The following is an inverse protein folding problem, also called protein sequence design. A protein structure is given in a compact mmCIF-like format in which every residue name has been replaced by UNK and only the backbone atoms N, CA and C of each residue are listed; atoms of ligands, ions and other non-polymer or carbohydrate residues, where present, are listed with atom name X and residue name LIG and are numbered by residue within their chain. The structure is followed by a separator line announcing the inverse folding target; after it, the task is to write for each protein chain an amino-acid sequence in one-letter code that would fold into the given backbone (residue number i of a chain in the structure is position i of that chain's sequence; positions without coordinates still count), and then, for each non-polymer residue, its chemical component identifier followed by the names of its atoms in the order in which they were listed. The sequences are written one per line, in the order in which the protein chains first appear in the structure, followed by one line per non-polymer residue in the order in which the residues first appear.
data_IF_049148832204
#
_entry.id   IF_049148832204
#
_cell.length_a   1.000
_cell.length_b   1.000
_cell.length_c   1.000
_cell.angle_alpha   90.00
_cell.angle_beta   90.00
_cell.angle_gamma   90.00
#
_symmetry.space_group_name_H-M   'P 1'
#
loop_
_entity.id
_entity.type
_entity.pdbx_description
1 polymer ?
#
# COMPACT_ATOMS: atom_id res chain seq x y z
N UNK A 1 -18.03 16.36 -1.19
CA UNK A 1 -17.75 15.53 -0.40
C UNK A 1 -16.13 16.03 -0.47
N UNK A 2 -15.53 15.96 0.35
CA UNK A 2 -14.45 15.96 0.93
C UNK A 2 -13.30 14.56 0.27
N UNK A 3 -12.25 15.65 -0.56
CA UNK A 3 -11.41 14.20 -1.36
C UNK A 3 -9.85 14.26 -0.52
N UNK A 4 -9.59 12.87 -0.29
CA UNK A 4 -8.57 12.54 0.04
C UNK A 4 -7.55 11.80 -0.78
N UNK A 5 -6.61 12.24 -1.20
CA UNK A 5 -5.41 11.53 -1.52
C UNK A 5 -4.62 10.70 -1.00
N UNK A 6 -4.24 9.91 -1.08
CA UNK A 6 -3.31 8.89 -0.62
C UNK A 6 -2.20 8.98 -1.81
N UNK A 7 -0.76 9.02 -1.39
CA UNK A 7 0.28 8.83 -2.28
C UNK A 7 1.12 7.72 -2.44
N UNK A 8 0.86 6.37 -2.85
CA UNK A 8 1.54 5.50 -3.18
C UNK A 8 0.33 3.94 -3.09
N UNK A 9 0.62 3.45 -3.76
CA UNK A 9 -0.71 2.10 -3.84
C UNK A 9 0.40 0.87 -3.05
N UNK A 10 1.17 1.05 -1.91
CA UNK A 10 1.67 -0.30 -1.55
C UNK A 10 1.03 -0.33 0.12
N UNK A 11 1.40 -1.44 0.30
CA UNK A 11 0.55 -2.01 1.34
C UNK A 11 -0.25 -0.87 2.54
N UNK A 12 1.08 0.03 3.20
CA UNK A 12 0.46 1.11 3.98
C UNK A 12 -0.65 2.26 3.13
N UNK A 13 -0.26 2.16 2.39
CA UNK A 13 -1.59 3.36 1.43
C UNK A 13 -2.61 2.51 0.92
N UNK A 14 -2.73 1.43 0.94
CA UNK A 14 -4.16 0.56 0.47
C UNK A 14 -4.82 0.23 1.60
N UNK A 15 -4.06 -0.27 2.89
CA UNK A 15 -4.48 -0.31 4.14
C UNK A 15 -5.52 0.83 4.85
N UNK A 16 -4.29 2.07 4.27
CA UNK A 16 -5.11 3.25 4.87
C UNK A 16 -6.03 4.24 3.89
N UNK A 17 -6.24 3.53 2.77
CA UNK A 17 -7.70 3.49 1.90
C UNK A 17 -8.78 3.01 2.40
N UNK A 18 -8.29 1.62 3.05
CA UNK A 18 -9.90 0.86 3.29
C UNK A 18 -10.04 1.04 4.44
N UNK A 19 -8.97 1.62 5.30
CA UNK A 19 -9.33 2.17 7.04
C UNK A 19 -10.24 3.48 6.66
N UNK A 20 -9.82 4.43 6.11
CA UNK A 20 -10.40 5.63 5.81
C UNK A 20 -12.04 5.23 5.04
N UNK A 21 -12.38 4.01 3.93
CA UNK A 21 -13.81 3.71 3.23
C UNK A 21 -14.15 3.62 4.76
N UNK A 22 -13.92 2.59 5.61
CA UNK A 22 -14.72 2.27 7.11
C UNK A 22 -14.90 3.01 8.07
N UNK A 23 -14.44 3.67 8.10
CA UNK A 23 -14.29 5.20 9.30
C UNK A 23 -15.29 6.32 8.89
N UNK A 24 -14.96 6.21 7.49
CA UNK A 24 -15.41 7.80 6.88
C UNK A 24 -16.10 7.41 5.37
N UNK A 25 -17.55 6.80 5.32
CA UNK A 25 -17.83 6.30 3.91
C UNK A 25 -18.41 7.42 3.02
N UNK A 26 -18.75 8.38 3.06
CA UNK A 26 -18.97 9.61 2.57
C UNK A 26 -17.68 10.29 2.10
N UNK A 27 -16.58 10.10 2.06
CA UNK A 27 -15.32 10.98 1.58
C UNK A 27 -14.79 9.86 0.20
N UNK A 28 -14.53 10.79 -0.43
CA UNK A 28 -13.69 10.55 -1.94
C UNK A 28 -12.75 9.88 -1.68
N UNK A 29 -12.22 8.84 -1.88
CA UNK A 29 -10.53 8.06 -1.47
C UNK A 29 -9.71 7.91 -2.84
N UNK A 30 -9.16 8.79 -3.28
CA UNK A 30 -8.35 8.82 -4.40
C UNK A 30 -6.67 8.72 -3.99
N UNK A 31 -5.93 7.12 -4.86
CA UNK A 31 -4.86 6.52 -4.68
C UNK A 31 -4.36 7.27 -5.81
N UNK A 32 -2.82 7.75 -5.37
CA UNK A 32 -1.96 7.67 -6.82
C UNK A 32 -0.38 6.96 -6.61
N UNK A 33 -0.02 6.04 -7.50
CA UNK A 33 1.16 5.32 -7.53
C UNK A 33 1.87 5.64 -9.19
N UNK A 34 2.88 6.11 -8.77
CA UNK A 34 3.98 6.40 -9.97
C UNK A 34 4.48 4.92 -10.59
N UNK A 35 3.89 4.01 -10.35
CA UNK A 35 4.47 2.91 -10.84
C UNK A 35 3.16 2.24 -12.03
N UNK A 36 3.37 1.18 -12.57
CA UNK A 36 2.26 0.68 -13.27
C UNK A 36 0.66 0.07 -12.80
N UNK A 37 1.35 -0.53 -11.20
CA UNK A 37 0.49 -1.36 -10.92
C UNK A 37 0.76 -0.76 -9.10
N UNK A 38 -0.36 -1.70 -8.14
CA UNK A 38 -0.13 -1.94 -7.02
C UNK A 38 1.09 -2.79 -6.29
N UNK A 39 1.32 -2.56 -4.88
CA UNK A 39 2.24 -3.82 -4.11
C UNK A 39 3.41 -2.69 -3.58
N UNK A 40 4.06 -2.19 -4.46
CA UNK A 40 5.43 -1.29 -3.84
C UNK A 40 6.30 -2.40 -3.98
N UNK A 41 7.17 -2.52 -2.45
CA UNK A 41 7.58 -3.28 -1.78
C UNK A 41 7.41 -4.67 -1.82
N UNK A 42 5.78 -4.85 -1.92
CA UNK A 42 4.67 -6.15 -1.75
C UNK A 42 4.73 -6.34 -3.24
N UNK A 43 5.52 -6.03 -4.41
CA UNK A 43 5.08 -6.41 -5.99
C UNK A 43 5.12 -7.74 -6.21
N UNK A 44 4.50 -8.43 -7.18
CA UNK A 44 4.60 -9.83 -7.80
C UNK A 44 4.31 -9.12 -9.45
N UNK A 45 5.45 -9.86 -9.99
CA UNK A 45 5.57 -10.10 -11.06
C UNK A 45 5.28 -11.49 -11.97
N UNK A 46 4.98 -11.15 -13.06
CA UNK A 46 4.71 -12.37 -13.83
C UNK A 46 5.34 -12.37 -15.21
N UNK A 47 5.40 -14.00 -15.62
CA UNK A 47 5.88 -13.77 -16.60
C UNK A 47 4.77 -13.58 -17.94
N UNK A 48 6.12 -13.07 -19.24
CA UNK A 48 5.01 -12.58 -19.98
C UNK A 48 4.67 -13.46 -21.19
N UNK A 49 5.03 -15.00 -20.90
CA UNK A 49 5.05 -16.39 -21.42
C UNK A 49 3.40 -17.15 -20.80
N UNK A 50 3.65 -16.88 -19.57
CA UNK A 50 2.33 -17.52 -19.09
C UNK A 50 2.21 -16.45 -17.56
N UNK A 51 0.88 -16.20 -17.41
CA UNK A 51 0.78 -15.11 -16.28
C UNK A 51 0.18 -16.01 -15.25
N UNK A 52 0.09 -16.74 -14.82
CA UNK A 52 -0.13 -18.06 -13.76
C UNK A 52 1.56 -17.86 -13.40
N UNK A 53 2.67 -18.12 -14.06
CA UNK A 53 4.19 -18.06 -13.60
C UNK A 53 4.39 -16.53 -12.55
N UNK A 54 4.33 -16.68 -11.57
CA UNK A 54 4.39 -15.46 -10.84
C UNK A 54 5.38 -15.27 -9.65
N UNK A 55 6.41 -14.67 -10.05
CA UNK A 55 7.35 -14.42 -8.54
C UNK A 55 7.37 -13.24 -7.50
N UNK A 56 7.46 -13.19 -6.57
CA UNK A 56 7.40 -11.99 -5.68
C UNK A 56 8.70 -11.77 -5.53
N UNK A 57 9.07 -10.47 -5.97
CA UNK A 57 10.59 -10.14 -6.19
C UNK A 57 10.47 -8.82 -4.53
N UNK A 58 9.65 -8.70 -3.80
CA UNK A 58 9.93 -8.02 -2.78
C UNK A 58 10.46 -8.73 -1.56
N UNK A 59 9.15 -8.06 -0.59
CA UNK A 59 8.58 -9.40 -0.07
C UNK A 59 8.36 -10.63 0.14
N UNK A 60 8.93 -11.50 0.61
CA UNK A 60 8.64 -12.73 0.31
C UNK A 60 7.49 -13.73 1.25
N UNK A 61 7.31 -13.61 2.74
CA UNK A 61 6.38 -14.10 3.40
C UNK A 61 6.06 -13.24 4.70
N UNK A 62 5.18 -13.22 5.64
CA UNK A 62 4.39 -12.16 6.50
C UNK A 62 4.98 -13.29 7.82
N UNK A 63 5.70 -12.79 8.74
CA UNK A 63 5.63 -13.42 10.23
C UNK A 63 5.09 -12.50 10.98
N UNK A 64 4.19 -13.15 11.77
CA UNK A 64 3.21 -12.65 12.66
C UNK A 64 4.08 -13.25 14.38
N UNK A 65 4.80 -11.96 14.75
CA UNK A 65 4.92 -12.24 16.01
C UNK A 65 3.70 -12.94 16.89
N UNK A 66 3.48 -13.29 18.06
CA UNK A 66 2.82 -13.58 19.29
C UNK A 66 1.88 -12.64 19.55
N UNK A 67 2.68 -11.19 19.61
CA UNK A 67 2.56 -9.84 19.85
C UNK A 67 1.39 -8.97 19.04
N UNK A 68 1.81 -9.72 17.76
CA UNK A 68 1.40 -8.53 16.41
C UNK A 68 0.11 -9.91 16.00
N UNK A 69 0.15 -10.93 16.24
CA UNK A 69 -1.11 -11.88 15.66
C UNK A 69 -2.54 -11.61 16.92
N UNK A 70 -1.91 -11.61 18.35
CA UNK A 70 -3.33 -10.66 19.08
C UNK A 70 -3.44 -9.38 18.40
N UNK A 71 -1.98 -8.61 18.39
CA UNK A 71 -3.12 -7.37 18.06
C UNK A 71 -3.69 -6.87 16.86
N UNK A 72 -2.85 -7.64 15.86
CA UNK A 72 -3.91 -7.39 14.63
C UNK A 72 -4.77 -8.49 13.93
N UNK A 73 -5.26 -9.48 14.70
CA UNK A 73 -5.87 -10.61 14.67
C UNK A 73 -7.15 -10.45 13.80
N UNK A 74 -7.55 -9.48 13.66
CA UNK A 74 -8.73 -8.93 12.55
C UNK A 74 -8.31 -8.77 11.34
N UNK A 75 -6.89 -8.45 10.96
CA UNK A 75 -6.53 -8.19 9.77
C UNK A 75 -6.27 -9.71 9.09
N UNK A 76 -5.60 -10.83 9.86
CA UNK A 76 -5.05 -12.03 9.97
C UNK A 76 -5.79 -12.80 9.67
N UNK A 77 -7.39 -12.58 10.35
CA UNK A 77 -8.33 -13.71 10.13
C UNK A 77 -9.10 -13.14 8.99
N UNK A 78 -9.18 -11.79 9.04
CA UNK A 78 -9.96 -11.74 7.39
C UNK A 78 -8.95 -11.90 6.03
N UNK A 79 -7.92 -11.60 5.98
CA UNK A 79 -6.92 -12.16 4.78
C UNK A 79 -6.97 -13.88 4.84
N UNK A 80 -6.66 -14.68 5.89
CA UNK A 80 -6.97 -15.99 5.97
C UNK A 80 -8.40 -16.44 5.46
N UNK A 81 -9.22 -15.98 6.21
CA UNK A 81 -10.85 -16.26 5.14
C UNK A 81 -10.95 -16.19 3.87
N UNK A 82 -10.66 -14.84 3.43
CA UNK A 82 -10.19 -14.58 1.57
C UNK A 82 -9.45 -15.73 0.62
N UNK A 83 -8.63 -16.36 1.87
CA UNK A 83 -7.42 -17.21 0.95
C UNK A 83 -6.21 -15.97 0.44
N UNK A 84 -6.42 -15.30 1.14
CA UNK A 84 -5.33 -13.90 0.49
C UNK A 84 -3.66 -14.06 1.13
N UNK A 85 -4.08 -15.01 2.65
CA UNK A 85 -3.29 -15.64 3.32
C UNK A 85 -2.91 -17.10 3.70
N UNK A 86 -2.46 -17.58 3.24
CA UNK A 86 -2.05 -18.80 3.99
C UNK A 86 -1.32 -19.26 4.76
N UNK A 87 -0.49 -20.41 5.77
CA UNK A 87 0.06 -20.65 6.80
C UNK A 87 1.64 -21.12 5.68
N UNK A 88 2.42 -20.52 5.64
CA UNK A 88 3.62 -21.24 5.21
C UNK A 88 3.70 -22.73 6.03
N UNK A 89 3.74 -23.17 5.01
CA UNK A 89 3.89 -25.00 5.50
C UNK A 89 5.33 -25.36 4.73
N UNK A 90 6.30 -24.62 4.14
CA UNK A 90 7.50 -25.31 3.22
C UNK A 90 8.23 -24.46 4.57
N UNK A 91 9.93 -25.52 4.84
CA UNK A 91 11.06 -25.12 5.07
C UNK A 91 11.46 -24.11 4.33
N UNK A 92 11.87 -22.94 5.18
CA UNK A 92 12.94 -21.91 4.36
C UNK A 92 14.64 -22.34 5.19
N UNK A 93 15.61 -23.08 4.21
CA UNK A 93 16.36 -23.11 4.66
C UNK A 93 17.16 -21.56 5.52
N UNK A 94 17.95 -21.79 6.70
CA UNK A 94 18.84 -20.18 7.30
C UNK A 94 17.18 -19.36 7.98
N UNK A 95 15.67 -20.01 8.24
CA UNK A 95 15.61 -19.63 8.86
C UNK A 95 15.62 -19.62 10.29
N UNK A 96 15.82 -18.34 10.65
CA UNK A 96 15.74 -18.16 12.40
C UNK A 96 14.39 -17.49 12.99
N UNK A 97 13.70 -19.03 13.68
CA UNK A 97 12.54 -18.70 14.50
C UNK A 97 12.70 -18.30 16.03
N UNK A 98 12.71 -16.69 15.70
CA UNK A 98 12.84 -16.33 17.58
C UNK A 98 11.49 -16.91 17.98
N UNK A 99 11.91 -17.14 19.57
CA UNK A 99 11.33 -18.07 20.64
C UNK A 99 9.76 -18.08 20.18
N UNK A 100 9.51 -19.33 20.12
CA UNK A 100 8.48 -20.02 20.46
C UNK A 100 6.60 -19.26 19.93
N UNK A 101 5.75 -19.45 18.86
CA UNK A 101 4.77 -19.22 18.66
C UNK A 101 4.74 -18.29 17.40
N UNK A 102 5.79 -17.93 17.07
CA UNK A 102 5.80 -16.89 15.31
C UNK A 102 5.17 -17.73 14.57
N UNK A 103 4.17 -17.20 13.55
CA UNK A 103 3.15 -17.77 12.31
C UNK A 103 3.89 -17.31 10.88
N UNK A 104 4.27 -18.14 10.28
CA UNK A 104 4.92 -17.69 8.93
C UNK A 104 3.26 -17.64 7.87
N UNK A 105 3.29 -16.99 7.22
CA UNK A 105 2.15 -16.80 5.99
C UNK A 105 2.66 -16.47 4.51
N UNK A 106 2.24 -17.09 3.68
CA UNK A 106 2.65 -16.57 2.25
C UNK A 106 1.44 -16.14 1.60
N UNK A 107 0.93 -15.46 0.18
CA UNK A 107 0.07 -15.58 -0.58
C UNK A 107 0.03 -16.00 -2.02
N UNK A 108 -0.96 -17.20 -1.95
CA UNK A 108 -0.86 -18.19 -2.82
C UNK A 108 -1.18 -17.47 -4.13
N UNK A 109 -1.31 -16.37 -4.36
CA UNK A 109 -1.37 -15.72 -5.82
C UNK A 109 -0.55 -14.29 -5.57
N UNK A 110 0.30 -14.36 -4.85
CA UNK A 110 1.60 -13.51 -5.41
C UNK A 110 1.63 -12.51 -3.81
N UNK A 111 2.12 -12.43 -3.31
CA UNK A 111 2.35 -11.16 -1.84
C UNK A 111 1.44 -9.75 -2.71
N UNK A 112 1.26 -9.28 -3.65
CA UNK A 112 1.10 -8.21 -4.24
C UNK A 112 -1.12 -7.92 -4.11
N UNK A 113 -1.34 -9.11 -3.80
CA UNK A 113 -2.69 -9.65 -3.51
C UNK A 113 -3.09 -8.75 -2.14
N UNK A 114 -2.15 -8.89 -1.14
CA UNK A 114 -2.57 -8.22 -0.38
C UNK A 114 -3.04 -6.80 -0.56
N UNK A 115 -2.04 -6.29 -1.06
CA UNK A 115 -2.29 -4.69 -1.72
C UNK A 115 -3.77 -4.43 -1.92
N UNK A 116 -4.12 -5.58 -3.07
CA UNK A 116 -4.87 -5.61 -4.33
C UNK A 116 -6.42 -5.76 -3.10
N UNK A 117 -5.82 -6.46 -2.50
CA UNK A 117 -7.27 -6.92 -1.20
C UNK A 117 -8.04 -5.68 -0.95
N UNK A 118 -6.87 -5.08 -0.32
CA UNK A 118 -7.26 -3.74 0.29
C UNK A 118 -7.75 -2.38 -0.77
N UNK A 119 -7.10 -2.31 -1.21
CA UNK A 119 -7.76 -1.48 -2.59
C UNK A 119 -9.07 -1.79 -3.03
N UNK A 120 -9.39 -3.11 -3.24
CA UNK A 120 -10.63 -3.27 -3.45
C UNK A 120 -11.85 -3.43 -2.70
N UNK A 121 -11.52 -3.43 -1.49
CA UNK A 121 -12.28 -2.96 -0.08
C UNK A 121 -12.52 -1.47 -0.15
N UNK A 122 -11.37 -0.84 0.01
CA UNK A 122 -11.32 0.59 -0.36
C UNK A 122 -12.82 0.89 -1.13
N UNK A 123 -12.60 0.84 -2.26
CA UNK A 123 -13.57 0.88 -3.55
C UNK A 123 -12.89 2.86 -3.74
N UNK A 124 -11.34 2.92 -3.53
CA UNK A 124 -10.71 4.03 -4.02
C UNK A 124 -10.82 3.97 -5.52
N UNK A 125 -11.28 5.21 -5.69
CA UNK A 125 -10.17 5.63 -7.30
C UNK A 125 -8.64 5.63 -7.29
N UNK A 126 -8.02 4.64 -8.26
CA UNK A 126 -6.86 4.35 -8.43
C UNK A 126 -5.88 4.24 -9.32
N UNK A 127 -5.22 5.58 -9.48
CA UNK A 127 -4.54 6.21 -10.71
C UNK A 127 -2.68 5.73 -10.73
N UNK A 128 -2.95 4.57 -11.35
CA UNK A 128 -1.41 4.37 -11.67
C UNK A 128 -0.48 5.07 -13.00
N UNK A 129 0.73 5.50 -13.20
CA UNK A 129 1.56 6.26 -13.69
C UNK A 129 1.66 7.60 -13.49
N UNK A 130 1.05 7.76 -12.33
CA UNK A 130 0.47 9.19 -11.18
C UNK A 130 1.76 9.55 -10.53
N UNK A 131 2.34 10.01 -11.03
CA UNK A 131 4.08 10.45 -9.91
C UNK A 131 3.91 11.99 -9.71
N UNK A 132 3.56 12.15 -8.04
CA UNK A 132 3.18 13.39 -7.89
C UNK A 132 4.79 13.81 -7.80
N UNK A 133 4.92 15.13 -7.90
CA UNK A 133 6.27 16.04 -8.09
C UNK A 133 5.66 17.37 -7.03
N UNK A 134 4.99 17.99 -6.94
CA UNK A 134 4.81 19.21 -6.25
C UNK A 134 3.46 19.10 -5.12
N UNK A 135 3.67 20.00 -4.33
CA UNK A 135 2.16 20.03 -3.03
C UNK A 135 2.65 21.03 -2.56
N UNK A 136 1.18 21.90 -2.63
CA UNK A 136 1.29 23.27 -2.28
C UNK A 136 0.22 23.51 -1.52
N UNK A 137 0.11 24.24 -0.36
CA UNK A 137 -1.15 24.58 0.30
C UNK A 137 -1.95 26.00 -0.22
N UNK A 138 -2.96 25.31 -0.71
CA UNK A 138 -4.14 27.02 -1.08
C UNK A 138 -5.37 26.82 -0.06
N UNK A 139 -5.04 27.58 0.94
CA UNK A 139 -5.93 27.88 1.87
C UNK A 139 -6.35 26.99 3.10
N UNK A 140 -7.43 26.25 2.89
CA UNK A 140 -7.75 25.12 3.68
C UNK A 140 -7.97 23.59 2.99
N UNK A 141 -7.28 23.98 1.39
CA UNK A 141 -7.05 22.58 0.67
C UNK A 141 -5.72 22.60 0.30
N UNK A 142 -5.43 21.15 -0.49
CA UNK A 142 -3.98 21.06 -1.28
C UNK A 142 -4.14 20.99 -2.43
N UNK A 143 -3.27 21.88 -3.32
CA UNK A 143 -3.16 21.34 -4.77
C UNK A 143 -1.84 20.72 -5.08
N UNK A 144 -2.01 19.19 -6.04
CA UNK A 144 -1.33 18.23 -6.02
C UNK A 144 -0.78 18.04 -7.44
N UNK A 145 0.19 18.69 -7.63
CA UNK A 145 0.86 18.33 -9.11
C UNK A 145 1.62 16.85 -9.66
N UNK A 146 1.20 16.20 -10.71
CA UNK A 146 2.08 15.41 -10.89
C UNK A 146 2.39 15.48 -12.55
N UNK A 147 3.83 14.89 -12.51
CA UNK A 147 4.30 14.45 -13.81
C UNK A 147 3.45 14.61 -15.42
N UNK A 148 3.39 15.61 -16.10
CA UNK A 148 2.99 15.36 -17.23
C UNK A 148 1.24 15.58 -17.61
N UNK A 149 0.70 15.97 -15.86
CA UNK A 149 -0.74 16.36 -16.01
C UNK A 149 -1.10 17.40 -15.40
N UNK A 150 -2.50 18.09 -15.39
CA UNK A 150 -3.10 19.17 -14.86
C UNK A 150 -2.33 19.17 -12.96
N UNK A 151 -2.50 19.79 -12.20
CA UNK A 151 -3.00 19.83 -11.22
C UNK A 151 -4.62 19.39 -10.51
N UNK A 152 -4.37 18.67 -9.33
CA UNK A 152 -5.28 18.84 -8.72
C UNK A 152 -5.67 18.99 -7.63
N UNK A 153 -6.77 19.59 -6.86
CA UNK A 153 -7.24 19.68 -5.61
C UNK A 153 -7.94 18.75 -4.67
N UNK A 154 -7.30 18.97 -3.49
CA UNK A 154 -7.84 17.61 -2.39
C UNK A 154 -8.07 18.71 -1.02
N UNK A 155 -8.52 18.02 0.13
CA UNK A 155 -8.47 18.83 1.19
C UNK A 155 -7.67 17.77 2.25
N UNK A 156 -7.38 16.79 1.81
CA UNK A 156 -6.08 15.93 2.62
C UNK A 156 -5.18 15.20 1.93
N UNK A 157 -4.43 15.00 2.20
CA UNK A 157 -3.19 14.19 1.70
C UNK A 157 -2.13 13.16 2.06
N UNK A 158 -2.25 12.34 2.23
CA UNK A 158 -1.66 11.05 2.56
C UNK A 158 -0.44 10.78 2.48
N UNK A 159 0.46 11.06 2.60
CA UNK A 159 1.98 10.23 1.82
C UNK A 159 2.70 9.12 2.50
N UNK A 160 2.26 8.08 1.47
CA UNK A 160 3.07 6.67 2.24
C UNK A 160 4.44 6.13 1.30
N UNK A 161 5.21 6.97 0.48
CA UNK A 161 6.37 6.27 -0.05
C UNK A 161 7.62 6.48 1.01
N UNK A 162 8.14 5.75 0.71
CA UNK A 162 9.80 5.90 1.47
C UNK A 162 10.06 7.88 1.77
N UNK A 163 10.55 8.06 3.05
CA UNK A 163 11.06 9.15 3.49
C UNK A 163 11.88 9.85 2.63
N UNK A 164 12.86 9.35 1.53
CA UNK A 164 13.78 9.72 0.80
C UNK A 164 12.81 10.22 -0.66
N UNK A 165 11.88 9.53 -1.09
CA UNK A 165 10.97 10.33 -1.92
C UNK A 165 10.33 11.22 -1.20
N UNK A 166 9.57 11.44 -0.24
CA UNK A 166 9.02 12.57 0.52
C UNK A 166 9.95 13.93 0.33
N UNK A 167 11.16 13.62 0.77
CA UNK A 167 11.78 15.01 0.44
C UNK A 167 12.75 15.25 -0.59
N UNK A 168 12.22 14.70 -1.73
CA UNK A 168 11.90 14.62 -3.05
C UNK A 168 10.77 15.90 -3.74
N UNK A 169 10.26 16.00 -2.91
CA UNK A 169 8.50 16.44 -3.16
C UNK A 169 9.07 18.15 -3.36
N UNK A 170 8.63 18.73 -4.31
CA UNK A 170 9.03 20.26 -4.14
C UNK A 170 7.37 21.26 -3.91
N UNK A 171 7.21 22.50 -3.74
CA UNK A 171 6.28 23.22 -2.89
C UNK A 171 7.02 22.92 -1.67
N UNK A 172 5.14 23.16 -0.74
CA UNK A 172 5.44 23.84 0.49
C UNK A 172 5.35 22.54 1.15
N UNK A 173 5.48 21.41 0.94
CA UNK A 173 5.93 20.42 1.56
C UNK A 173 7.90 19.63 1.83
N UNK A 174 8.19 20.34 0.88
CA UNK A 174 9.37 20.06 0.49
C UNK A 174 10.90 21.12 1.04
N UNK A 175 10.36 22.20 1.79
CA UNK A 175 11.38 23.33 1.95
C UNK A 175 11.48 23.02 3.62
N UNK A 176 12.37 21.90 4.08
CA UNK A 176 13.43 22.19 5.21
C UNK A 176 13.97 22.98 5.41
N UNK A 177 13.77 24.55 5.36
CA UNK A 177 14.89 25.67 5.81
C UNK A 177 15.69 24.75 7.19
N UNK A 178 16.78 24.45 7.04
CA UNK A 178 17.79 23.83 8.01
C UNK A 178 18.49 25.55 8.55
#
# INVERSE_FOLDING_TARGET
MSRVLIVGAGLTGSLCACLLRREMPNKVVVVWDKSRGAGGRMSTSRSPSDASCIVDLGAQYITATPYYAQMHHNFYEELLAHGVLKPLVSSVEGEVMKEGGQKNYVSPTGVSSIVKHFLKQSGAEVFFDHHVTHIYQKGASWEVCRKGGAPEQFDAVVLTMPVPQILQLQGDVGSCEY
#
